data_IF_281557180809
#
_entry.id   IF_281557180809
#
_cell.length_a   1.000
_cell.length_b   1.000
_cell.length_c   1.000
_cell.angle_alpha   90.00
_cell.angle_beta   90.00
_cell.angle_gamma   90.00
#
_symmetry.space_group_name_H-M   'P 1'
#
loop_
_entity.id
_entity.type
_entity.pdbx_description
1 polymer ?
#
# COMPACT_ATOMS: atom_id res chain seq x y z
N UNK A 1 -13.53 -2.74 15.28
CA UNK A 1 -12.96 -2.41 13.82
C UNK A 1 -12.21 -4.29 13.51
N UNK A 2 -12.91 -4.65 11.85
CA UNK A 2 -12.30 -5.42 11.45
C UNK A 2 -11.80 -5.38 9.79
N UNK A 3 -10.46 -5.67 9.96
CA UNK A 3 -9.39 -5.24 8.43
C UNK A 3 -9.21 -6.42 7.97
N UNK A 4 -9.29 -6.90 6.65
CA UNK A 4 -8.68 -7.28 5.46
C UNK A 4 -7.82 -6.46 4.77
N UNK A 5 -6.74 -6.95 5.15
CA UNK A 5 -5.28 -5.94 4.23
C UNK A 5 -4.67 -7.13 3.62
N UNK A 6 -3.90 -7.08 2.41
CA UNK A 6 -2.82 -7.41 1.39
C UNK A 6 -1.98 -6.46 1.33
N UNK A 7 -0.98 -5.82 1.34
CA UNK A 7 0.12 -5.40 0.90
C UNK A 7 1.24 -4.92 2.06
N UNK A 8 1.88 -3.76 2.20
CA UNK A 8 2.64 -3.31 2.81
C UNK A 8 2.96 -1.91 3.12
N UNK A 9 2.72 -1.15 4.29
CA UNK A 9 2.75 0.10 4.87
C UNK A 9 4.03 0.17 4.96
N UNK A 10 4.54 1.20 4.12
CA UNK A 10 6.64 1.48 4.31
C UNK A 10 6.42 2.67 5.15
N UNK A 11 5.62 3.69 5.45
CA UNK A 11 5.66 4.64 6.60
C UNK A 11 5.17 3.89 8.03
N UNK A 12 5.01 2.74 8.33
CA UNK A 12 3.95 2.43 9.69
C UNK A 12 5.17 2.57 10.93
N UNK A 13 6.22 2.96 10.98
CA UNK A 13 7.49 3.20 11.66
C UNK A 13 6.70 4.55 12.40
N UNK A 14 7.19 5.33 11.20
CA UNK A 14 6.62 6.79 11.67
C UNK A 14 4.92 6.75 12.09
N UNK A 15 4.03 6.60 11.43
CA UNK A 15 2.63 6.41 11.98
C UNK A 15 2.56 5.83 13.24
N UNK A 16 3.37 4.69 13.85
CA UNK A 16 3.06 3.87 14.87
C UNK A 16 3.55 4.80 16.04
N UNK A 17 4.97 5.74 15.79
CA UNK A 17 5.06 6.87 16.97
C UNK A 17 4.22 7.87 16.89
N UNK A 18 3.57 8.38 15.88
CA UNK A 18 2.77 9.52 15.84
C UNK A 18 1.02 9.01 16.45
N UNK A 19 0.76 7.70 16.61
CA UNK A 19 -0.62 7.58 17.47
C UNK A 19 0.36 6.89 18.86
N UNK A 20 1.07 6.87 19.17
CA UNK A 20 1.74 6.39 20.63
C UNK A 20 0.80 6.87 21.61
N UNK A 21 0.40 6.56 22.56
CA UNK A 21 -0.36 6.93 23.60
C UNK A 21 -1.84 7.42 23.79
N UNK A 22 -2.19 7.21 21.98
CA UNK A 22 -3.48 7.56 21.61
C UNK A 22 -4.40 6.00 21.07
N UNK A 23 -2.97 5.14 21.01
CA UNK A 23 -3.55 3.59 20.09
C UNK A 23 -2.25 2.29 20.61
N UNK A 24 -2.88 1.35 21.71
CA UNK A 24 -1.81 0.33 22.24
C UNK A 24 -2.08 -0.61 20.49
N UNK A 25 -0.95 -1.09 20.17
CA UNK A 25 -0.66 -1.70 18.72
C UNK A 25 -0.99 -3.71 19.23
N UNK A 26 -1.61 -4.38 19.30
CA UNK A 26 -1.61 -5.52 19.29
C UNK A 26 -0.99 -6.63 18.73
N UNK A 27 -0.40 -6.07 17.09
CA UNK A 27 0.55 -6.59 16.84
C UNK A 27 1.78 -6.22 16.23
N UNK A 28 2.83 -6.92 15.49
CA UNK A 28 4.15 -6.61 14.53
C UNK A 28 3.51 -6.30 13.41
N UNK A 29 2.44 -6.44 12.98
CA UNK A 29 1.93 -5.80 11.47
C UNK A 29 2.34 -4.42 11.37
N UNK A 30 2.99 -4.63 10.37
CA UNK A 30 2.67 -3.00 9.75
C UNK A 30 1.59 -2.35 9.34
N UNK A 31 0.67 -2.90 8.67
CA UNK A 31 -0.57 -3.04 8.10
C UNK A 31 -1.53 -2.29 9.30
N UNK A 32 -1.55 -3.21 10.86
CA UNK A 32 -2.18 -2.17 11.94
C UNK A 32 -2.72 -0.85 11.60
N UNK A 33 -1.27 -0.31 11.46
CA UNK A 33 -1.69 1.06 11.65
C UNK A 33 -2.91 1.66 11.03
N UNK A 34 -3.50 1.01 10.25
CA UNK A 34 -4.80 1.49 9.74
C UNK A 34 -5.92 1.72 10.34
N UNK A 35 -5.77 0.70 11.42
CA UNK A 35 -7.22 0.55 12.27
C UNK A 35 -7.02 2.20 12.87
N UNK A 36 -6.28 2.20 13.87
CA UNK A 36 -6.32 3.62 14.36
C UNK A 36 -6.12 5.08 13.18
N UNK A 37 -5.64 4.60 12.35
CA UNK A 37 -5.81 6.15 11.58
C UNK A 37 -6.97 6.30 10.75
N UNK A 38 -8.12 4.84 10.71
CA UNK A 38 -9.51 5.18 10.20
C UNK A 38 -10.31 5.90 11.74
N UNK A 39 -10.29 5.74 12.77
CA UNK A 39 -10.46 6.17 13.86
C UNK A 39 -10.46 7.72 14.03
N UNK A 40 -9.52 8.16 13.58
CA UNK A 40 -8.74 9.47 14.15
C UNK A 40 -9.07 10.21 12.86
N UNK A 41 -8.87 9.40 11.46
CA UNK A 41 -9.40 10.24 10.49
C UNK A 41 -10.14 10.26 9.11
N UNK A 42 -11.20 9.11 9.63
CA UNK A 42 -11.85 8.46 8.50
C UNK A 42 -11.40 7.83 7.20
N UNK A 43 -11.64 8.48 5.95
CA UNK A 43 -11.07 8.09 4.51
C UNK A 43 -9.95 9.00 4.83
N UNK A 44 -9.95 10.13 5.12
CA UNK A 44 -8.57 10.85 4.97
C UNK A 44 -7.09 10.21 5.73
N UNK A 45 -7.64 8.61 6.03
CA UNK A 45 -5.62 7.66 6.44
C UNK A 45 -5.54 7.35 5.21
N UNK A 46 -6.32 7.48 4.00
CA UNK A 46 -5.71 7.14 2.90
C UNK A 46 -4.34 8.27 2.27
N UNK A 47 -4.58 9.33 2.29
CA UNK A 47 -3.47 10.72 2.31
C UNK A 47 -1.96 10.42 3.36
N UNK A 48 -2.47 9.43 4.33
CA UNK A 48 -0.96 9.52 5.27
C UNK A 48 -0.49 7.93 4.60
N UNK A 49 -1.10 6.62 4.39
CA UNK A 49 -0.53 6.03 3.80
C UNK A 49 0.78 6.00 2.88
N UNK A 50 1.77 5.22 2.93
CA UNK A 50 2.78 5.23 2.37
C UNK A 50 3.19 4.00 1.44
N UNK A 51 3.02 3.18 0.50
CA UNK A 51 2.54 2.13 0.40
C UNK A 51 1.95 1.27 -0.70
N UNK A 52 2.12 -0.25 -0.41
CA UNK A 52 1.56 -1.18 -1.52
C UNK A 52 0.37 -1.46 -0.81
N UNK A 53 -0.99 -1.36 -1.24
CA UNK A 53 -1.99 -1.99 -0.84
C UNK A 53 -3.60 -1.96 -1.14
N UNK A 54 -4.34 -3.37 -1.11
CA UNK A 54 -5.96 -3.20 -0.87
C UNK A 54 -6.25 -3.90 0.26
N UNK A 55 -7.38 -2.97 0.69
CA UNK A 55 -7.70 -3.68 1.91
C UNK A 55 -9.40 -3.12 1.85
N UNK A 56 -9.83 -4.09 2.83
CA UNK A 56 -11.61 -3.75 3.20
C UNK A 56 -11.41 -3.71 4.58
N UNK A 57 -12.49 -2.58 5.05
CA UNK A 57 -12.06 -2.71 6.36
C UNK A 57 -13.66 -2.40 6.81
N UNK A 58 -14.12 -2.85 8.01
CA UNK A 58 -15.71 -2.75 8.41
C UNK A 58 -15.85 -2.41 9.82
N UNK A 59 -16.57 -1.45 10.27
CA UNK A 59 -16.79 -0.90 11.24
C UNK A 59 -18.04 -1.35 11.96
N UNK A 60 -17.90 -2.34 12.69
CA UNK A 60 -18.83 -2.84 13.51
C UNK A 60 -19.84 -1.89 13.89
N UNK A 61 -19.36 -0.43 15.01
CA UNK A 61 -20.06 -0.22 15.85
C UNK A 61 -20.98 0.89 14.37
N UNK A 62 -20.95 1.21 13.37
CA UNK A 62 -21.23 2.06 12.23
C UNK A 62 -21.99 0.91 11.72
N UNK A 63 -22.31 -0.02 11.72
CA UNK A 63 -22.72 -0.80 10.10
C UNK A 63 -22.00 -0.23 8.98
N UNK A 64 -20.41 0.32 8.44
CA UNK A 64 -19.98 0.65 8.00
C UNK A 64 -18.78 0.10 7.15
N UNK A 65 -18.36 0.23 5.41
CA UNK A 65 -17.36 -0.59 5.29
C UNK A 65 -16.32 0.17 4.35
N UNK A 66 -15.60 0.49 4.40
CA UNK A 66 -14.25 1.12 3.31
C UNK A 66 -13.58 0.25 2.63
N UNK A 67 -13.20 0.13 1.45
CA UNK A 67 -12.85 -0.60 0.63
C UNK A 67 -11.61 0.16 0.15
N UNK A 68 -10.78 0.19 -0.25
CA UNK A 68 -9.51 1.00 -0.54
C UNK A 68 -7.77 0.30 -1.24
N UNK A 69 -7.67 1.05 -2.40
CA UNK A 69 -6.42 0.52 -3.12
C UNK A 69 -5.34 1.75 -3.62
N UNK A 70 -4.37 0.98 -3.16
CA UNK A 70 -2.82 1.80 -3.23
C UNK A 70 -3.03 2.69 -4.86
N UNK A 71 -2.44 4.35 -4.99
CA UNK A 71 -2.48 4.79 -5.79
C UNK A 71 -1.81 4.44 -7.27
N UNK A 72 -1.20 3.13 -7.56
CA UNK A 72 -0.23 2.27 -8.29
C UNK A 72 -1.36 1.67 -8.88
N UNK A 73 -2.20 0.80 -7.93
CA UNK A 73 -2.32 -0.56 -8.16
C UNK A 73 -1.41 -1.87 -7.86
N UNK A 74 -0.58 -1.71 -7.56
CA UNK A 74 0.77 -2.66 -7.31
C UNK A 74 0.00 -4.45 -6.85
N UNK A 75 -0.89 -3.80 -5.60
CA UNK A 75 -1.98 -5.12 -5.11
C UNK A 75 -3.24 -5.38 -6.10
N UNK A 76 -3.02 -6.35 -6.59
CA UNK A 76 -4.75 -6.87 -7.34
C UNK A 76 -5.60 -6.60 -6.62
N UNK A 77 -7.21 -6.18 -7.12
CA UNK A 77 -8.52 -6.07 -5.94
C UNK A 77 -9.17 -6.33 -7.01
N UNK A 78 -10.37 -7.22 -6.97
CA UNK A 78 -11.61 -7.15 -7.51
C UNK A 78 -12.59 -7.27 -7.17
N UNK A 79 -13.94 -6.38 -7.05
CA UNK A 79 -14.75 -5.88 -6.48
C UNK A 79 -16.03 -6.56 -7.62
N UNK A 80 -17.22 -7.47 -6.73
CA UNK A 80 -18.20 -8.09 -7.43
C UNK A 80 -19.37 -8.41 -6.59
N UNK A 81 -20.37 -8.54 -7.73
CA UNK A 81 -21.78 -8.60 -6.80
C UNK A 81 -22.71 -9.64 -7.06
N UNK A 82 -23.05 -10.94 -6.60
CA UNK A 82 -23.96 -11.96 -6.66
C UNK A 82 -25.07 -11.77 -6.95
N UNK A 83 -26.41 -12.36 -7.13
CA UNK A 83 -27.76 -12.61 -8.13
C UNK A 83 -28.64 -11.30 -6.69
N UNK A 84 -27.79 -11.73 -5.68
CA UNK A 84 -28.68 -10.96 -4.00
C UNK A 84 -28.18 -9.59 -4.41
N UNK A 85 -27.34 -9.18 -5.19
CA UNK A 85 -26.66 -7.72 -4.68
C UNK A 85 -25.62 -7.64 -3.51
N UNK A 86 -25.23 -8.88 -3.15
CA UNK A 86 -24.12 -8.78 -2.02
C UNK A 86 -22.91 -8.58 -2.31
N UNK A 87 -22.57 -7.89 -2.01
CA UNK A 87 -20.58 -7.28 -2.64
C UNK A 87 -19.65 -8.22 -1.92
N UNK A 88 -18.99 -8.42 -2.94
CA UNK A 88 -18.23 -8.86 -2.52
C UNK A 88 -16.32 -8.32 -2.79
N UNK A 89 -15.39 -8.63 -2.32
CA UNK A 89 -13.64 -8.71 -2.57
C UNK A 89 -12.72 -9.58 -2.20
N UNK A 90 -12.04 -9.51 -3.87
CA UNK A 90 -10.87 -10.51 -3.53
C UNK A 90 -9.25 -10.05 -4.00
N UNK A 91 -8.27 -10.30 -4.01
CA UNK A 91 -6.77 -9.83 -4.56
C UNK A 91 -7.17 -10.87 -5.32
N UNK A 92 -7.41 -11.39 -5.67
CA UNK A 92 -7.71 -12.81 -6.79
C UNK A 92 -9.13 -12.92 -7.69
N UNK A 93 -8.99 -12.64 -8.83
CA UNK A 93 -10.23 -12.89 -9.49
C UNK A 93 -10.84 -14.78 -8.97
N UNK A 94 -10.08 -15.40 -9.52
CA UNK A 94 -10.85 -16.65 -9.38
C UNK A 94 -11.84 -16.74 -7.76
N UNK A 95 -11.41 -16.22 -6.89
CA UNK A 95 -12.14 -15.74 -5.85
C UNK A 95 -13.61 -15.65 -5.84
N UNK A 96 -13.72 -14.77 -6.74
CA UNK A 96 -14.98 -14.64 -7.07
C UNK A 96 -15.82 -15.06 -7.88
N UNK A 97 -15.45 -15.76 -8.94
CA UNK A 97 -15.69 -16.42 -9.91
C UNK A 97 -16.69 -17.60 -9.44
N UNK A 98 -17.85 -17.88 -9.75
CA UNK A 98 -18.75 -18.47 -9.27
C UNK A 98 -19.74 -18.40 -8.21
N UNK A 99 -19.25 -17.33 -7.71
CA UNK A 99 -20.05 -16.88 -6.61
C UNK A 99 -20.44 -15.21 -7.10
N UNK A 100 -19.76 -14.44 -7.68
CA UNK A 100 -20.39 -13.37 -8.54
C UNK A 100 -20.91 -13.21 -9.72
N UNK A 101 -21.92 -12.63 -10.17
CA UNK A 101 -22.74 -12.37 -11.55
C UNK A 101 -21.95 -11.64 -12.36
N UNK A 102 -21.17 -10.26 -11.57
CA UNK A 102 -20.42 -9.17 -11.80
C UNK A 102 -19.68 -9.20 -11.42
N UNK A 103 -18.20 -8.85 -12.13
CA UNK A 103 -16.97 -8.67 -11.36
C UNK A 103 -16.40 -7.41 -12.14
N UNK A 104 -15.40 -6.83 -11.87
CA UNK A 104 -14.79 -5.79 -12.53
C UNK A 104 -13.74 -5.53 -10.92
N UNK A 105 -12.42 -5.05 -11.76
CA UNK A 105 -11.29 -4.57 -11.20
C UNK A 105 -11.46 -3.78 -10.63
N UNK A 106 -10.95 -3.22 -9.40
CA UNK A 106 -11.35 -2.16 -8.61
C UNK A 106 -10.17 -1.54 -8.95
N UNK A 107 -10.38 0.31 -9.26
CA UNK A 107 -10.07 0.99 -9.82
C UNK A 107 -8.19 1.80 -8.50
N UNK A 108 -7.53 1.49 -9.51
CA UNK A 108 -5.93 2.20 -8.59
C UNK A 108 -6.12 3.50 -7.94
N UNK A 109 -6.00 4.24 -6.85
CA UNK A 109 -6.08 5.11 -6.17
C UNK A 109 -7.62 5.44 -5.76
N UNK A 110 -8.19 4.47 -5.78
CA UNK A 110 -10.18 4.66 -5.61
C UNK A 110 -10.37 4.22 -3.95
N UNK A 111 -11.49 4.23 -3.83
CA UNK A 111 -12.04 4.08 -2.73
C UNK A 111 -13.40 3.53 -2.79
N UNK A 112 -14.18 2.78 -1.89
CA UNK A 112 -15.12 2.64 -2.34
C UNK A 112 -15.90 2.45 -0.70
N UNK A 113 -17.11 3.55 -0.01
CA UNK A 113 -17.53 3.58 1.49
C UNK A 113 -18.79 3.18 1.06
N UNK A 114 -19.05 2.02 1.78
CA UNK A 114 -20.43 2.05 2.17
C UNK A 114 -21.44 3.55 2.40
N UNK A 115 -21.05 3.98 3.13
CA UNK A 115 -21.55 5.40 3.82
C UNK A 115 -21.90 6.44 2.53
N UNK A 116 -20.83 6.03 1.06
CA UNK A 116 -21.21 6.92 0.29
C UNK A 116 -21.74 6.53 -1.21
N UNK A 117 -21.80 4.78 -1.09
CA UNK A 117 -22.08 4.19 -2.06
C UNK A 117 -21.76 4.28 -3.25
N UNK A 118 -20.56 4.81 -3.29
CA UNK A 118 -20.29 5.04 -4.59
C UNK A 118 -18.25 4.70 -4.44
N UNK A 119 -17.65 4.47 -5.56
CA UNK A 119 -15.86 4.38 -6.27
C UNK A 119 -15.66 5.69 -6.33
N UNK A 120 -14.89 6.19 -5.24
CA UNK A 120 -14.49 7.32 -5.25
C UNK A 120 -12.53 7.89 -5.34
N UNK A 121 -12.51 8.78 -6.38
CA UNK A 121 -10.85 8.64 -6.64
C UNK A 121 -10.30 9.69 -4.94
N UNK A 122 -9.52 8.84 -4.65
CA UNK A 122 -8.66 9.38 -3.49
C UNK A 122 -7.51 10.18 -3.73
N UNK A 123 -6.54 9.79 -4.70
CA UNK A 123 -5.02 10.15 -5.31
C UNK A 123 -5.19 10.86 -6.69
N UNK A 124 -5.00 11.78 -7.03
CA UNK A 124 -4.53 12.42 -8.48
C UNK A 124 -3.49 12.80 -8.23
N UNK A 125 -2.53 12.43 -9.71
CA UNK A 125 -0.59 12.99 -9.58
C UNK A 125 -0.91 14.22 -9.92
N UNK A 126 0.01 14.79 -9.62
CA UNK A 126 0.54 16.62 -10.20
C UNK A 126 0.90 16.29 -11.62
N UNK A 127 1.48 15.16 -12.00
CA UNK A 127 1.76 15.68 -13.53
C UNK A 127 1.13 14.67 -14.59
N UNK A 128 -0.37 14.56 -14.05
CA UNK A 128 -1.48 13.70 -14.98
C UNK A 128 -1.88 15.00 -15.87
N UNK A 129 -1.93 16.17 -15.49
CA UNK A 129 -2.02 17.50 -16.25
C UNK A 129 -0.80 17.65 -17.39
N UNK A 130 -0.80 17.49 -18.70
CA UNK A 130 0.32 17.82 -19.83
C UNK A 130 0.51 18.88 -19.71
N UNK A 131 -0.32 19.95 -19.45
CA UNK A 131 -0.35 21.62 -19.26
C UNK A 131 0.44 22.10 -18.43
N UNK A 132 0.43 21.46 -17.16
CA UNK A 132 1.24 21.94 -16.22
C UNK A 132 2.72 21.39 -15.97
N UNK A 133 3.43 20.59 -16.79
CA UNK A 133 4.27 20.04 -16.66
C UNK A 133 5.30 20.23 -17.94
N UNK A 134 4.52 20.56 -19.27
CA UNK A 134 5.73 20.62 -20.03
C UNK A 134 6.22 21.33 -20.04
N UNK A 135 6.66 22.70 -19.27
CA UNK A 135 7.48 23.45 -19.36
C UNK A 135 9.09 22.99 -18.07
N UNK A 136 7.98 21.72 -17.18
CA UNK A 136 8.89 21.77 -16.26
C UNK A 136 10.48 21.53 -16.45
N UNK A 137 11.50 22.09 -15.73
CA UNK A 137 12.85 21.48 -16.28
C UNK A 137 13.17 20.01 -14.92
N UNK A 138 13.67 19.26 -15.64
CA UNK A 138 14.56 18.04 -14.87
C UNK A 138 15.70 18.68 -14.25
N UNK A 139 15.57 18.08 -13.08
CA UNK A 139 16.34 17.62 -11.99
C UNK A 139 16.90 16.33 -11.22
N UNK A 140 18.01 15.64 -12.38
CA UNK A 140 18.37 14.78 -12.56
C UNK A 140 19.08 14.21 -10.79
N UNK A 141 19.72 15.63 -10.05
CA UNK A 141 20.04 15.09 -8.61
C UNK A 141 18.51 14.80 -8.01
N UNK A 142 17.21 15.55 -7.77
CA UNK A 142 16.51 15.13 -7.05
C UNK A 142 15.52 13.88 -7.69
N UNK A 143 15.99 13.45 -8.79
CA UNK A 143 15.34 12.38 -9.08
C UNK A 143 15.88 11.52 -9.36
N UNK A 144 17.33 10.93 -8.76
CA UNK A 144 18.32 9.94 -8.35
C UNK A 144 18.01 10.23 -6.66
N UNK A 145 17.91 11.21 -5.98
CA UNK A 145 17.62 10.88 -4.46
C UNK A 145 15.91 10.46 -4.77
N UNK A 146 15.28 10.58 -5.08
CA UNK A 146 13.83 9.96 -5.09
C UNK A 146 14.15 8.82 -5.58
N UNK A 147 14.15 7.89 -6.05
CA UNK A 147 14.66 6.69 -7.01
C UNK A 147 15.20 5.67 -5.63
N UNK A 148 16.26 6.44 -5.17
CA UNK A 148 17.40 5.90 -4.48
C UNK A 148 16.01 6.13 -2.70
N UNK A 149 15.63 6.73 -2.57
CA UNK A 149 14.58 7.12 -1.26
C UNK A 149 13.64 6.40 -1.59
N UNK A 150 12.97 5.78 -2.34
CA UNK A 150 11.77 4.92 -2.91
C UNK A 150 12.30 3.09 -2.75
N UNK A 151 13.42 2.92 -3.09
CA UNK A 151 14.19 1.41 -3.16
C UNK A 151 14.08 1.55 -1.75
N UNK A 152 15.19 2.43 -0.86
CA UNK A 152 15.56 2.07 0.34
C UNK A 152 14.23 2.01 1.43
N UNK A 153 13.26 2.71 1.04
CA UNK A 153 11.87 2.54 1.94
C UNK A 153 11.01 1.16 1.85
N UNK A 154 11.31 0.57 0.67
CA UNK A 154 10.87 -0.95 0.24
C UNK A 154 11.87 -1.37 0.93
N UNK A 155 13.15 -1.84 1.25
CA UNK A 155 13.63 -2.68 1.51
C UNK A 155 13.57 -2.75 2.68
N UNK A 156 12.12 -2.54 3.43
CA UNK A 156 11.74 -3.10 5.18
C UNK A 156 11.67 -4.39 4.64
N UNK A 157 11.78 -5.48 5.47
CA UNK A 157 11.09 -6.95 5.53
C UNK A 157 11.51 -7.74 6.81
N UNK A 158 10.93 -8.55 7.13
CA UNK A 158 11.24 -9.56 8.06
C UNK A 158 11.62 -10.88 7.87
N UNK A 159 11.53 -10.72 6.73
CA UNK A 159 11.85 -12.17 5.67
C UNK A 159 12.95 -12.30 4.92
N UNK A 160 13.98 -13.09 4.19
CA UNK A 160 15.09 -12.95 3.03
C UNK A 160 14.20 -12.23 1.96
N UNK A 161 15.29 -10.86 1.32
CA UNK A 161 14.25 -10.64 -0.07
C UNK A 161 15.26 -11.18 -1.22
N UNK A 162 14.69 -10.77 -2.78
CA UNK A 162 15.93 -11.05 -3.59
C UNK A 162 15.27 -9.79 -4.54
N UNK A 163 16.29 -9.51 -5.49
CA UNK A 163 16.47 -8.75 -6.37
C UNK A 163 16.62 -9.63 -8.09
N UNK A 164 15.16 -9.41 -8.83
CA UNK A 164 15.45 -9.92 -10.02
C UNK A 164 15.94 -9.03 -10.99
N UNK A 165 17.30 -9.71 -11.40
CA UNK A 165 18.23 -8.86 -12.01
C UNK A 165 18.05 -9.25 -13.59
N UNK A 166 17.04 -8.51 -14.52
CA UNK A 166 16.53 -9.01 -16.29
C UNK A 166 17.90 -8.79 -16.94
N UNK A 167 18.81 -7.69 -16.77
CA UNK A 167 20.14 -7.31 -17.59
C UNK A 167 19.68 -5.84 -18.14
N UNK A 168 18.62 -5.29 -17.81
CA UNK A 168 18.29 -4.29 -18.30
C UNK A 168 18.95 -3.34 -17.52
N UNK A 169 18.65 -1.77 -18.41
CA UNK A 169 18.72 -0.57 -17.50
C UNK A 169 18.44 -0.85 -16.37
N UNK A 170 17.20 -0.37 -15.79
CA UNK A 170 15.88 -0.46 -15.02
C UNK A 170 16.38 -1.33 -13.89
N UNK A 171 16.57 -2.75 -14.29
CA UNK A 171 16.66 -3.77 -12.99
C UNK A 171 18.15 -3.64 -12.88
N UNK A 172 18.72 -3.26 -13.25
CA UNK A 172 19.95 -2.89 -13.60
C UNK A 172 20.68 -1.99 -11.77
N UNK A 173 20.02 -0.54 -12.16
CA UNK A 173 19.54 0.72 -11.02
C UNK A 173 18.98 0.22 -9.96
N UNK A 174 17.96 -0.20 -10.01
CA UNK A 174 17.46 -0.63 -9.02
C UNK A 174 18.32 -1.78 -7.93
N UNK A 175 18.74 -2.87 -8.52
CA UNK A 175 19.95 -4.04 -7.65
C UNK A 175 21.43 -3.06 -7.81
N UNK A 176 21.39 -2.50 -8.14
CA UNK A 176 22.63 -1.51 -7.69
C UNK A 176 22.31 -0.98 -5.99
N UNK A 177 20.86 -0.03 -6.30
CA UNK A 177 20.69 0.73 -5.15
C UNK A 177 20.42 -0.20 -4.03
N UNK A 178 19.79 -1.46 -4.09
CA UNK A 178 18.93 -1.95 -3.45
C UNK A 178 20.49 -2.53 -2.66
N UNK A 179 21.67 -2.61 -3.22
CA UNK A 179 22.73 -3.68 -2.86
C UNK A 179 23.54 -2.48 -2.04
N UNK A 180 23.35 -1.54 -2.20
CA UNK A 180 24.07 -0.21 -1.05
C UNK A 180 23.62 -0.24 0.51
N UNK A 181 22.29 -0.78 0.20
CA UNK A 181 21.09 -0.47 1.50
C UNK A 181 21.05 -1.71 2.02
N UNK A 182 21.83 -3.28 1.41
CA UNK A 182 21.32 -4.29 1.83
C UNK A 182 22.35 -4.60 3.08
N UNK A 183 23.29 -3.71 3.59
CA UNK A 183 24.02 -4.26 4.33
C UNK A 183 24.12 -3.67 5.72
N UNK A 184 22.77 -2.48 5.45
CA UNK A 184 22.15 -2.22 6.60
C UNK A 184 21.07 -2.26 6.98
N UNK A 185 20.80 -3.56 7.60
CA UNK A 185 19.55 -4.10 7.75
C UNK A 185 18.40 -2.78 8.84
N UNK A 186 17.21 -2.53 8.05
CA UNK A 186 16.38 -1.21 8.68
C UNK A 186 15.70 -1.90 10.04
N UNK A 187 15.15 -2.98 9.51
CA UNK A 187 14.71 -3.85 10.73
C UNK A 187 15.15 -5.15 11.93
N UNK A 188 16.55 -5.16 12.21
CA UNK A 188 17.36 -5.98 13.30
C UNK A 188 17.56 -5.05 14.45
N UNK A 189 16.73 -4.34 15.28
CA UNK A 189 16.76 -4.43 16.77
C UNK A 189 16.20 -5.35 16.96
N UNK A 190 17.13 -6.34 17.48
CA UNK A 190 17.15 -7.42 18.49
C UNK A 190 16.83 -8.94 17.71
N UNK A 191 17.46 -9.11 16.56
CA UNK A 191 17.03 -10.29 16.23
C UNK A 191 18.80 -10.88 15.68
N UNK A 192 19.47 -11.91 16.01
CA UNK A 192 20.74 -12.37 14.95
C UNK A 192 20.44 -12.43 13.79
N UNK A 193 21.43 -11.67 13.39
CA UNK A 193 21.47 -12.12 11.48
C UNK A 193 21.80 -12.94 11.09
N UNK A 194 21.96 -14.07 11.85
CA UNK A 194 22.86 -15.46 10.88
C UNK A 194 22.41 -16.03 9.63
N UNK A 195 20.74 -15.56 9.24
CA UNK A 195 19.99 -16.25 8.20
C UNK A 195 19.78 -15.03 6.74
N UNK A 196 20.80 -14.12 7.23
CA UNK A 196 20.94 -13.23 5.85
C UNK A 196 21.74 -13.45 4.88
N UNK A 197 21.29 -13.89 3.55
CA UNK A 197 22.34 -14.20 2.42
C UNK A 197 23.42 -13.14 2.16
N UNK A 198 24.86 -13.18 2.47
CA UNK A 198 25.25 -12.44 2.12
C UNK A 198 25.94 -11.86 0.80
#
# INVERSE_FOLDING_TARGET
LVLAVNGEIYNHRELRRELAGEYEFQTGSDCEVILPLYRKYGVQLLDRLNGIFAFALYDIERDEYLIARDPVGVIPLYIGWDADERLYVASELKALEGVCNVIRPFEPGHYWSSREGKMTRWYTRDWSDYDAVKEGSTDVAALRAALEAAVKRQLMSDVPYGVLLSGGLDSSIISAVAKRFADRRIETEGRDGAWWPR
#
